data_IF_556621839242
#
_entry.id   IF_556621839242
#
_cell.length_a   1.000
_cell.length_b   1.000
_cell.length_c   1.000
_cell.angle_alpha   90.00
_cell.angle_beta   90.00
_cell.angle_gamma   90.00
#
_symmetry.space_group_name_H-M   'P 1'
#
loop_
_entity.id
_entity.type
_entity.pdbx_description
1 polymer ?
#
# COMPACT_ATOMS: atom_id res chain seq x y z
N UNK A 1 11.85 25.61 -11.88
CA UNK A 1 11.37 25.20 -10.05
C UNK A 1 9.92 25.58 -10.31
N UNK A 2 8.82 26.98 -10.58
CA UNK A 2 7.51 27.24 -10.33
C UNK A 2 6.95 26.16 -11.56
N UNK A 3 7.33 25.69 -12.64
CA UNK A 3 6.79 24.46 -13.12
C UNK A 3 6.27 22.83 -12.48
N UNK A 4 7.55 22.62 -11.73
CA UNK A 4 7.90 21.53 -10.86
C UNK A 4 6.69 22.35 -9.54
N UNK A 5 6.79 23.31 -9.14
CA UNK A 5 6.02 23.31 -7.74
C UNK A 5 4.55 23.30 -8.69
N UNK A 6 4.06 24.23 -9.64
CA UNK A 6 2.47 24.08 -10.11
C UNK A 6 1.93 22.32 -10.36
N UNK A 7 2.81 21.61 -10.93
CA UNK A 7 2.48 20.20 -11.16
C UNK A 7 2.26 19.64 -9.64
N UNK A 8 3.33 19.92 -8.64
CA UNK A 8 3.06 19.26 -7.62
C UNK A 8 1.74 19.65 -6.66
N UNK A 9 1.57 20.66 -7.06
CA UNK A 9 0.46 21.10 -6.42
C UNK A 9 -1.10 21.08 -6.89
N UNK A 10 -0.93 20.79 -8.38
CA UNK A 10 -2.10 20.52 -9.25
C UNK A 10 -2.36 18.50 -8.81
N UNK A 11 -1.15 17.64 -8.64
CA UNK A 11 -1.22 16.58 -8.20
C UNK A 11 -1.63 16.44 -6.89
N UNK A 12 -1.65 17.56 -6.00
CA UNK A 12 -2.47 17.31 -4.49
C UNK A 12 -3.36 17.84 -4.24
N UNK A 13 -3.64 18.71 -5.53
CA UNK A 13 -5.72 19.16 -5.60
C UNK A 13 -5.94 17.96 -6.53
N UNK A 14 -5.43 16.99 -6.83
CA UNK A 14 -6.73 15.57 -7.68
C UNK A 14 -6.52 14.48 -6.77
N UNK A 15 -5.78 14.37 -5.78
CA UNK A 15 -5.73 13.56 -4.74
C UNK A 15 -6.79 13.48 -3.55
N UNK A 16 -7.59 14.46 -3.57
CA UNK A 16 -8.18 15.46 -2.52
C UNK A 16 -10.04 14.19 -2.08
N UNK A 17 -10.80 13.89 -3.47
CA UNK A 17 -11.80 12.96 -3.19
C UNK A 17 -12.11 11.69 -3.07
N UNK A 18 -10.93 10.98 -2.38
CA UNK A 18 -10.93 9.76 -2.00
C UNK A 18 -10.86 9.32 -0.48
N UNK A 19 -11.15 10.46 0.58
CA UNK A 19 -10.77 10.46 1.78
C UNK A 19 -12.18 10.87 2.51
N UNK A 20 -12.77 10.73 1.84
CA UNK A 20 -14.71 10.52 2.46
C UNK A 20 -14.54 9.68 3.63
N UNK A 21 -15.22 9.76 4.56
CA UNK A 21 -15.18 8.67 5.36
C UNK A 21 -16.26 7.49 5.06
N UNK A 22 -15.67 6.25 4.75
CA UNK A 22 -16.47 5.25 4.11
C UNK A 22 -17.16 4.55 5.69
N UNK A 23 -18.15 4.90 5.53
CA UNK A 23 -19.61 4.13 6.46
C UNK A 23 -19.00 2.68 6.26
N UNK A 24 -19.02 1.64 7.03
CA UNK A 24 -18.62 -0.08 7.17
C UNK A 24 -20.15 -0.33 6.88
N UNK A 25 -20.74 -0.39 5.56
CA UNK A 25 -21.42 -1.31 4.92
C UNK A 25 -20.19 -2.62 4.51
N UNK A 26 -21.17 -3.28 4.63
CA UNK A 26 -20.12 -4.86 4.26
C UNK A 26 -20.15 -4.86 2.50
N UNK A 27 -19.04 -4.20 1.86
CA UNK A 27 -19.36 -4.08 1.00
C UNK A 27 -18.34 -5.48 0.43
N UNK A 28 -19.69 -6.23 -0.47
CA UNK A 28 -18.43 -7.66 -1.30
C UNK A 28 -17.79 -7.09 -2.26
N UNK A 29 -16.79 -7.88 -2.09
CA UNK A 29 -15.26 -7.53 -3.14
C UNK A 29 -15.93 -7.54 -4.39
N UNK A 30 -15.62 -6.57 -5.30
CA UNK A 30 -15.87 -6.29 -6.23
C UNK A 30 -14.15 -5.76 -7.55
N UNK A 31 -14.77 -5.75 -8.58
CA UNK A 31 -13.36 -5.68 -9.55
C UNK A 31 -13.18 -3.88 -8.98
N UNK A 32 -13.41 -3.03 -8.43
CA UNK A 32 -13.20 -1.71 -7.71
C UNK A 32 -12.64 -2.18 -6.57
N UNK A 33 -12.62 -2.81 -5.78
CA UNK A 33 -11.77 -3.42 -4.47
C UNK A 33 -10.58 -3.83 -5.08
N UNK A 34 -10.74 -4.35 -6.40
CA UNK A 34 -9.05 -5.52 -6.96
C UNK A 34 -8.59 -4.30 -7.08
N UNK A 35 -8.93 -3.24 -8.48
CA UNK A 35 -8.47 -1.66 -8.68
C UNK A 35 -7.55 -1.02 -7.49
N UNK A 36 -8.62 -1.24 -6.77
CA UNK A 36 -8.18 0.00 -5.13
C UNK A 36 -7.01 -0.93 -5.04
N UNK A 37 -7.13 -1.69 -4.28
CA UNK A 37 -5.81 -2.60 -3.57
C UNK A 37 -4.75 -2.62 -4.66
N UNK A 38 -4.89 -2.52 -5.88
CA UNK A 38 -3.85 -2.49 -6.75
C UNK A 38 -3.07 -1.24 -6.69
N UNK A 39 -3.42 -0.36 -6.81
CA UNK A 39 -3.27 0.57 -7.09
C UNK A 39 -2.65 1.29 -5.20
N UNK A 40 -3.58 0.65 -4.66
CA UNK A 40 -2.43 1.07 -3.02
C UNK A 40 -1.05 0.71 -3.34
N UNK A 41 -1.25 -1.00 -3.31
CA UNK A 41 0.07 -1.51 -3.37
C UNK A 41 1.38 -0.98 -4.17
N UNK A 42 0.76 -0.78 -5.24
CA UNK A 42 1.71 -0.17 -6.45
C UNK A 42 2.40 1.27 -5.71
N UNK A 43 1.60 2.11 -5.09
CA UNK A 43 1.96 3.56 -4.96
C UNK A 43 2.56 3.05 -3.45
N UNK A 44 2.23 2.33 -2.46
CA UNK A 44 2.43 2.65 -1.34
C UNK A 44 3.20 1.26 -0.54
N UNK A 45 4.09 0.39 -1.72
CA UNK A 45 4.73 -0.61 -1.47
C UNK A 45 5.64 0.15 -0.73
N UNK A 46 6.65 0.95 -1.58
CA UNK A 46 7.72 1.21 -0.43
C UNK A 46 7.60 2.04 0.90
N UNK A 47 6.07 1.84 1.57
CA UNK A 47 6.03 2.26 2.72
C UNK A 47 6.17 1.40 3.67
N UNK A 48 6.70 -0.34 3.30
CA UNK A 48 6.49 -1.37 4.22
C UNK A 48 8.04 -0.93 4.54
N UNK A 49 9.23 -0.30 4.30
CA UNK A 49 10.67 -0.12 4.81
C UNK A 49 10.13 0.21 6.11
N UNK A 50 9.64 1.86 6.54
CA UNK A 50 9.63 2.33 7.12
C UNK A 50 9.31 1.92 8.31
N UNK A 51 7.63 1.09 7.98
CA UNK A 51 7.04 -0.15 9.12
C UNK A 51 7.67 -0.74 9.47
N UNK A 52 8.44 -1.48 8.98
CA UNK A 52 9.59 -2.68 9.51
C UNK A 52 10.49 -2.48 10.00
N UNK A 53 11.01 -1.01 9.80
CA UNK A 53 11.88 -0.75 10.29
C UNK A 53 11.68 0.19 11.59
N UNK A 54 10.59 0.39 12.11
CA UNK A 54 10.15 1.28 13.36
C UNK A 54 10.16 -0.35 14.46
N UNK A 55 9.32 -1.28 13.62
CA UNK A 55 8.85 -2.02 14.28
C UNK A 55 10.08 -2.82 14.82
N UNK A 56 10.99 -3.16 13.99
CA UNK A 56 12.70 -3.73 14.23
C UNK A 56 12.61 -2.82 16.20
N UNK A 57 12.46 -1.18 15.29
CA UNK A 57 13.25 -0.39 16.23
C UNK A 57 12.42 -0.68 18.00
N UNK A 58 10.98 -1.02 17.54
CA UNK A 58 10.43 -1.23 18.84
C UNK A 58 10.45 -2.14 19.73
N UNK A 59 10.80 -3.39 19.07
CA UNK A 59 10.35 -4.83 19.42
C UNK A 59 11.58 -5.10 20.43
N UNK A 60 13.17 -5.12 20.30
CA UNK A 60 14.06 -5.15 21.29
C UNK A 60 15.04 -4.29 21.03
N UNK A 61 15.93 -4.59 22.24
CA UNK A 61 17.14 -3.11 22.47
C UNK A 61 18.47 -3.75 21.29
N UNK A 62 18.59 -4.47 20.81
CA UNK A 62 19.40 -5.00 19.73
C UNK A 62 19.72 -4.68 19.10
N UNK A 63 19.87 -2.76 18.99
CA UNK A 63 19.87 -1.95 18.07
C UNK A 63 21.81 -1.80 18.14
N UNK A 64 22.10 -2.40 16.66
CA UNK A 64 21.77 -1.88 14.78
C UNK A 64 21.23 -3.35 14.43
N UNK A 65 21.36 -4.45 14.60
CA UNK A 65 20.68 -5.21 13.85
C UNK A 65 19.41 -5.46 13.73
N UNK A 66 18.38 -5.29 14.28
CA UNK A 66 16.91 -5.31 14.03
C UNK A 66 16.73 -4.63 13.22
N UNK A 67 17.36 -3.21 12.61
CA UNK A 67 16.84 -2.25 12.06
C UNK A 67 17.51 -2.81 10.65
N UNK A 68 18.33 -3.66 10.48
CA UNK A 68 19.03 -3.70 9.21
C UNK A 68 18.53 -4.96 8.93
N UNK A 69 17.62 -5.88 9.92
CA UNK A 69 16.30 -6.61 9.39
C UNK A 69 14.93 -6.93 8.97
N UNK A 70 14.77 -5.16 9.93
CA UNK A 70 13.46 -4.64 9.42
C UNK A 70 13.54 -4.16 8.04
N UNK A 71 14.82 -3.38 7.96
CA UNK A 71 15.12 -2.93 6.19
C UNK A 71 15.03 -3.89 5.56
N UNK A 72 15.76 -5.13 5.36
CA UNK A 72 15.49 -6.63 4.16
C UNK A 72 14.06 -6.68 4.29
N UNK A 73 13.35 -7.04 5.80
CA UNK A 73 12.25 -7.56 5.24
C UNK A 73 10.90 -6.55 4.99
N UNK A 74 11.27 -5.56 5.33
CA UNK A 74 10.71 -4.49 4.57
C UNK A 74 10.83 -3.74 2.70
N UNK A 75 11.77 -4.04 2.45
CA UNK A 75 12.18 -4.31 1.10
C UNK A 75 11.56 -5.49 0.60
N UNK A 76 11.66 -6.68 0.90
CA UNK A 76 10.78 -7.79 -0.08
C UNK A 76 9.36 -7.61 0.34
N UNK A 77 8.90 -7.38 1.58
CA UNK A 77 7.13 -6.92 1.62
C UNK A 77 6.86 -5.80 0.27
N UNK A 78 7.42 -5.22 0.48
CA UNK A 78 7.62 -3.90 -0.66
C UNK A 78 7.75 -4.38 -1.99
N UNK A 79 8.48 -4.88 -2.41
CA UNK A 79 8.48 -5.55 -3.87
C UNK A 79 7.42 -6.49 -4.22
N UNK A 80 7.27 -7.46 -3.08
CA UNK A 80 6.19 -8.41 -3.29
C UNK A 80 4.53 -7.31 -3.12
N UNK A 81 4.46 -6.23 -2.32
CA UNK A 81 3.31 -5.62 -2.49
C UNK A 81 3.43 -4.96 -4.00
N UNK A 82 3.99 -4.05 -4.40
CA UNK A 82 4.36 -3.54 -5.87
C UNK A 82 3.72 -4.81 -7.20
N UNK A 83 4.49 -6.15 -7.19
CA UNK A 83 4.19 -6.90 -7.88
C UNK A 83 2.53 -7.22 -7.79
N UNK A 84 2.40 -7.65 -6.35
CA UNK A 84 1.03 -8.13 -6.20
C UNK A 84 -0.10 -7.14 -6.66
N UNK A 85 0.14 -5.49 -6.50
CA UNK A 85 -0.42 -4.34 -6.91
C UNK A 85 -0.76 -4.44 -8.70
N UNK A 86 0.59 -4.39 -9.62
CA UNK A 86 0.61 -4.57 -10.70
C UNK A 86 0.24 -5.57 -11.28
N UNK A 87 -0.10 -7.36 -10.85
CA UNK A 87 -1.10 -8.02 -10.82
C UNK A 87 -2.36 -8.02 -10.62
N UNK A 88 -3.04 -7.09 -9.32
CA UNK A 88 -4.80 -7.14 -9.01
C UNK A 88 -4.78 -5.75 -10.39
N UNK A 89 -3.99 -4.59 -10.26
CA UNK A 89 -4.56 -3.82 -11.07
C UNK A 89 -4.52 -3.92 -12.57
N UNK A 90 -3.83 -5.46 -13.03
CA UNK A 90 -3.79 -5.88 -14.75
C UNK A 90 -5.28 -6.60 -14.58
N UNK A 91 -5.72 -7.60 -13.65
CA UNK A 91 -6.43 -8.09 -13.43
C UNK A 91 -8.19 -8.15 -12.73
N UNK A 92 -7.90 -6.68 -12.83
CA UNK A 92 -9.50 -6.26 -12.16
C UNK A 92 -10.15 -6.59 -12.47
N UNK A 93 -11.03 -6.34 -13.48
CA UNK A 93 -11.98 -7.23 -13.81
C UNK A 93 -12.06 -8.99 -13.67
N UNK A 94 -11.23 -9.71 -13.85
CA UNK A 94 -10.94 -11.08 -13.97
C UNK A 94 -11.41 -11.51 -12.13
N UNK A 95 -12.49 -12.22 -11.69
CA UNK A 95 -12.52 -12.41 -10.40
C UNK A 95 -11.75 -13.94 -10.11
N UNK A 96 -11.03 -14.28 -8.98
CA UNK A 96 -12.13 -13.57 -8.10
C UNK A 96 -11.58 -12.08 -7.37
N UNK A 97 -11.95 -11.52 -6.35
CA UNK A 97 -11.93 -10.30 -5.94
C UNK A 97 -12.21 -10.29 -4.36
N UNK A 98 -12.06 -11.21 -3.41
CA UNK A 98 -12.15 -11.41 -2.23
C UNK A 98 -10.39 -12.20 -1.85
N UNK A 99 -9.67 -12.74 -2.80
CA UNK A 99 -8.41 -13.48 -2.46
C UNK A 99 -7.35 -12.39 -2.88
N UNK A 100 -6.89 -11.56 -1.92
CA UNK A 100 -5.54 -10.88 -2.08
C UNK A 100 -4.43 -11.54 -2.04
N UNK A 101 -3.31 -11.93 -2.73
CA UNK A 101 -2.17 -11.86 -2.94
C UNK A 101 -0.97 -12.04 -1.75
N UNK A 102 -0.95 -10.74 -1.24
CA UNK A 102 -0.74 -10.31 0.39
C UNK A 102 -1.75 -9.95 1.32
N UNK A 103 -1.25 -10.38 2.23
CA UNK A 103 -2.23 -10.00 3.42
C UNK A 103 -0.92 -9.02 4.47
N UNK A 104 -1.57 -8.20 5.49
CA UNK A 104 -2.82 -7.55 4.85
C UNK A 104 -2.65 -7.01 3.56
N UNK A 105 -3.96 -6.59 3.29
CA UNK A 105 -4.48 -6.43 1.60
C UNK A 105 -3.71 -5.18 1.12
N UNK A 106 -3.46 -3.98 1.65
CA UNK A 106 -2.54 -3.34 1.79
C UNK A 106 -1.21 -2.75 2.93
N UNK A 107 -0.51 -2.28 2.65
CA UNK A 107 0.44 -1.75 3.51
C UNK A 107 -0.03 -0.94 4.95
N UNK A 108 -1.22 -0.86 4.73
CA UNK A 108 -2.01 -0.05 5.67
C UNK A 108 -3.00 -0.94 6.92
N UNK A 109 -3.49 -2.32 6.16
CA UNK A 109 -4.65 -2.70 6.39
C UNK A 109 -5.59 -3.30 5.77
N UNK A 110 -6.35 -3.63 5.73
CA UNK A 110 -7.81 -3.39 5.04
C UNK A 110 -8.01 -2.62 4.28
N UNK A 111 -9.00 -2.44 3.09
CA UNK A 111 -9.48 -1.26 2.27
C UNK A 111 -10.90 -1.56 2.43
N UNK A 112 -11.72 -0.39 2.66
CA UNK A 112 -13.36 -1.05 3.50
C UNK A 112 -13.85 -1.03 1.69
#
# INVERSE_FOLDING_TARGET
MKKLLLLLTVLSLTAAPLAGPVRAEEIKPDAGTKLRRGIMNIGFGWAEVPIWVSEGFLADDQWPKEVALGFGFGLVRGIGRTLAGVWDTATFIIPPYDHPLMEPETAFGETP
#
